data_IF_674491767054
#
_entry.id   IF_674491767054
#
_cell.length_a   1.000
_cell.length_b   1.000
_cell.length_c   1.000
_cell.angle_alpha   90.00
_cell.angle_beta   90.00
_cell.angle_gamma   90.00
#
_symmetry.space_group_name_H-M   'P 1'
#
loop_
_entity.id
_entity.type
_entity.pdbx_description
1 polymer ?
2 water ?
#
# COMPACT_ATOMS: atom_id res chain seq x y z
N UNK A 31 -17.42 -2.30 -27.12
CA UNK A 31 -18.32 -1.17 -27.35
C UNK A 31 -19.25 -0.92 -26.15
N UNK A 32 -20.18 -1.83 -25.85
CA UNK A 32 -21.01 -1.71 -24.65
C UNK A 32 -20.17 -2.04 -23.41
N UNK A 33 -20.17 -1.12 -22.44
CA UNK A 33 -19.31 -1.22 -21.27
C UNK A 33 -20.05 -1.65 -20.02
N UNK A 34 -19.34 -2.34 -19.13
CA UNK A 34 -19.80 -2.59 -17.77
C UNK A 34 -18.89 -1.84 -16.81
N UNK A 35 -19.38 -1.61 -15.59
CA UNK A 35 -18.65 -0.81 -14.61
C UNK A 35 -18.61 -1.55 -13.26
N UNK A 36 -17.63 -1.22 -12.43
CA UNK A 36 -17.60 -1.74 -11.06
C UNK A 36 -16.94 -0.73 -10.16
N UNK A 37 -17.25 -0.75 -8.88
CA UNK A 37 -16.72 0.27 -8.00
C UNK A 37 -16.10 -0.34 -6.76
N UNK A 38 -14.91 0.15 -6.40
CA UNK A 38 -14.29 -0.25 -5.14
C UNK A 38 -14.00 1.00 -4.31
N UNK A 39 -14.42 0.96 -3.04
CA UNK A 39 -13.98 1.95 -2.05
C UNK A 39 -12.83 1.31 -1.26
N UNK A 40 -11.65 1.90 -1.42
CA UNK A 40 -10.44 1.55 -0.70
C UNK A 40 -10.46 2.37 0.60
N UNK A 41 -10.85 1.72 1.70
CA UNK A 41 -10.96 2.35 3.02
C UNK A 41 -9.65 2.15 3.79
N UNK A 42 -8.68 3.04 3.48
CA UNK A 42 -7.32 2.95 4.03
C UNK A 42 -7.24 3.64 5.38
N UNK A 43 -6.08 3.59 6.01
CA UNK A 43 -5.97 4.12 7.37
C UNK A 43 -6.09 5.62 7.45
N UNK A 44 -5.60 6.35 6.46
CA UNK A 44 -5.55 7.84 6.55
C UNK A 44 -6.71 8.48 5.80
N UNK A 45 -7.28 7.73 4.87
CA UNK A 45 -8.39 8.23 4.08
C UNK A 45 -8.94 7.10 3.20
N UNK A 46 -10.11 7.41 2.68
CA UNK A 46 -10.82 6.54 1.73
C UNK A 46 -10.69 7.09 0.33
N UNK A 47 -10.42 6.19 -0.63
CA UNK A 47 -10.46 6.57 -2.02
C UNK A 47 -11.44 5.68 -2.76
N UNK A 48 -12.14 6.26 -3.73
CA UNK A 48 -13.10 5.51 -4.55
C UNK A 48 -12.52 5.32 -5.96
N UNK A 49 -12.62 4.10 -6.50
CA UNK A 49 -12.19 3.85 -7.88
C UNK A 49 -13.37 3.27 -8.62
N UNK A 50 -13.62 3.81 -9.80
CA UNK A 50 -14.63 3.27 -10.72
C UNK A 50 -13.87 2.66 -11.92
N UNK A 51 -14.18 1.40 -12.22
CA UNK A 51 -13.55 0.65 -13.32
C UNK A 51 -14.59 0.38 -14.41
N UNK A 52 -14.11 0.18 -15.62
CA UNK A 52 -15.00 -0.09 -16.76
C UNK A 52 -14.32 -1.09 -17.68
N UNK A 53 -15.13 -1.84 -18.41
CA UNK A 53 -14.63 -2.89 -19.30
C UNK A 53 -15.67 -3.22 -20.36
N UNK A 54 -15.23 -3.69 -21.53
CA UNK A 54 -16.27 -4.07 -22.52
C UNK A 54 -16.96 -5.36 -22.10
N UNK A 55 -18.29 -5.39 -22.20
CA UNK A 55 -19.08 -6.56 -21.80
C UNK A 55 -18.68 -7.87 -22.52
N UNK A 56 -18.28 -7.79 -23.78
CA UNK A 56 -17.94 -9.00 -24.56
C UNK A 56 -16.44 -9.31 -24.66
N UNK A 57 -15.62 -8.70 -23.80
CA UNK A 57 -14.18 -9.03 -23.72
C UNK A 57 -13.67 -9.03 -22.28
N UNK A 58 -14.64 -9.07 -21.35
CA UNK A 58 -14.38 -8.91 -19.91
C UNK A 58 -13.43 -9.92 -19.27
N UNK A 59 -13.28 -11.10 -19.89
CA UNK A 59 -12.38 -12.14 -19.39
C UNK A 59 -10.93 -12.11 -19.95
N UNK A 60 -10.64 -11.15 -20.85
CA UNK A 60 -9.26 -10.92 -21.33
C UNK A 60 -8.45 -10.25 -20.22
N UNK A 61 -7.18 -10.62 -20.10
CA UNK A 61 -6.29 -9.94 -19.14
C UNK A 61 -6.01 -8.52 -19.60
N UNK A 62 -5.84 -7.61 -18.64
CA UNK A 62 -5.52 -6.22 -18.96
C UNK A 62 -6.68 -5.39 -19.51
N UNK A 63 -7.85 -6.00 -19.67
CA UNK A 63 -9.03 -5.37 -20.29
C UNK A 63 -9.72 -4.31 -19.40
N UNK A 64 -9.87 -4.63 -18.12
CA UNK A 64 -10.48 -3.68 -17.17
C UNK A 64 -9.51 -2.51 -16.98
N UNK A 65 -10.03 -1.30 -16.94
CA UNK A 65 -9.23 -0.11 -16.67
C UNK A 65 -10.01 0.89 -15.84
N UNK A 66 -9.28 1.78 -15.16
CA UNK A 66 -9.91 2.81 -14.34
C UNK A 66 -10.70 3.82 -15.18
N UNK A 67 -11.92 4.14 -14.76
CA UNK A 67 -12.78 5.15 -15.42
C UNK A 67 -12.71 6.52 -14.72
N UNK A 68 -12.74 6.50 -13.40
CA UNK A 68 -12.73 7.72 -12.59
C UNK A 68 -12.32 7.39 -11.15
N UNK A 69 -12.04 8.41 -10.37
CA UNK A 69 -11.68 8.20 -8.97
C UNK A 69 -12.09 9.43 -8.16
N UNK A 70 -12.11 9.28 -6.83
CA UNK A 70 -12.52 10.36 -5.94
C UNK A 70 -11.88 10.12 -4.59
N UNK A 71 -11.29 11.14 -4.00
CA UNK A 71 -10.74 11.02 -2.66
C UNK A 71 -11.70 11.60 -1.65
N UNK A 72 -12.01 10.84 -0.61
CA UNK A 72 -12.96 11.25 0.39
C UNK A 72 -12.27 12.23 1.32
N UNK A 73 -12.93 13.36 1.55
CA UNK A 73 -12.43 14.36 2.50
C UNK A 73 -12.33 13.82 3.93
N UNK A 74 -11.26 14.23 4.61
CA UNK A 74 -11.04 13.83 6.02
C UNK A 74 -10.38 12.49 6.20
N UNK A 75 -10.44 12.00 7.44
CA UNK A 75 -9.73 10.79 7.86
C UNK A 75 -10.32 9.51 7.28
N UNK A 76 -9.64 8.39 7.60
CA UNK A 76 -10.15 7.04 7.28
C UNK A 76 -11.34 6.64 8.13
N UNK A 77 -12.04 5.56 7.73
CA UNK A 77 -13.26 5.17 8.45
C UNK A 77 -12.98 4.74 9.88
N UNK A 78 -11.77 4.21 10.15
CA UNK A 78 -11.39 3.83 11.50
C UNK A 78 -11.24 5.05 12.41
N UNK A 79 -11.07 6.23 11.82
CA UNK A 79 -10.92 7.45 12.64
C UNK A 79 -12.25 7.91 13.27
N UNK A 80 -13.35 7.30 12.84
CA UNK A 80 -14.68 7.52 13.39
C UNK A 80 -15.11 6.46 14.39
N UNK A 81 -14.14 5.76 14.98
CA UNK A 81 -14.42 4.73 15.98
C UNK A 81 -15.39 5.16 17.09
N UNK A 82 -15.30 6.42 17.52
CA UNK A 82 -16.17 6.93 18.60
C UNK A 82 -17.39 7.70 18.11
N UNK A 83 -17.52 7.81 16.80
CA UNK A 83 -18.61 8.56 16.17
C UNK A 83 -18.93 7.85 14.83
N UNK A 84 -19.34 6.57 14.88
CA UNK A 84 -19.40 5.72 13.67
C UNK A 84 -20.32 6.22 12.57
N UNK A 85 -21.39 6.94 12.95
CA UNK A 85 -22.30 7.48 11.95
C UNK A 85 -21.57 8.36 10.93
N UNK A 86 -20.53 9.07 11.36
CA UNK A 86 -19.80 9.94 10.47
C UNK A 86 -19.04 9.13 9.39
N UNK A 87 -18.75 7.85 9.66
CA UNK A 87 -17.99 7.03 8.70
C UNK A 87 -18.80 6.86 7.41
N UNK A 88 -20.10 6.57 7.56
CA UNK A 88 -20.96 6.43 6.38
C UNK A 88 -21.16 7.76 5.69
N UNK A 89 -21.50 8.80 6.46
CA UNK A 89 -21.70 10.12 5.87
C UNK A 89 -20.46 10.62 5.10
N UNK A 90 -19.26 10.20 5.52
CA UNK A 90 -18.04 10.65 4.88
C UNK A 90 -18.03 10.28 3.39
N UNK A 91 -18.69 9.18 3.04
CA UNK A 91 -18.67 8.65 1.68
C UNK A 91 -19.60 9.33 0.69
N UNK A 92 -20.54 10.12 1.20
CA UNK A 92 -21.65 10.61 0.38
C UNK A 92 -21.19 11.40 -0.84
N UNK A 93 -20.26 12.33 -0.67
CA UNK A 93 -19.81 13.18 -1.79
C UNK A 93 -19.22 12.33 -2.96
N UNK A 94 -18.37 11.37 -2.60
CA UNK A 94 -17.80 10.48 -3.62
C UNK A 94 -18.84 9.56 -4.26
N UNK A 95 -19.79 9.06 -3.47
CA UNK A 95 -20.88 8.25 -4.02
C UNK A 95 -21.77 9.08 -4.99
N UNK A 96 -21.94 10.36 -4.67
CA UNK A 96 -22.67 11.27 -5.58
C UNK A 96 -21.94 11.40 -6.93
N UNK A 97 -20.61 11.43 -6.88
CA UNK A 97 -19.78 11.48 -8.08
C UNK A 97 -19.94 10.20 -8.86
N UNK A 98 -19.93 9.06 -8.16
CA UNK A 98 -20.17 7.75 -8.80
C UNK A 98 -21.47 7.71 -9.59
N UNK A 99 -22.52 8.34 -9.08
CA UNK A 99 -23.84 8.45 -9.75
C UNK A 99 -23.71 9.18 -11.09
N UNK A 100 -22.83 10.19 -11.13
CA UNK A 100 -22.55 10.94 -12.37
C UNK A 100 -21.57 10.24 -13.31
N UNK A 101 -20.63 9.48 -12.76
CA UNK A 101 -19.61 8.79 -13.55
C UNK A 101 -20.14 7.54 -14.24
N UNK A 102 -21.06 6.83 -13.59
CA UNK A 102 -21.59 5.58 -14.15
C UNK A 102 -22.94 5.92 -14.83
N UNK A 103 -23.12 5.48 -16.09
CA UNK A 103 -24.44 5.70 -16.75
C UNK A 103 -25.60 5.15 -15.91
N UNK A 104 -26.72 5.88 -15.91
CA UNK A 104 -27.83 5.64 -15.00
C UNK A 104 -28.37 4.23 -15.15
N UNK A 105 -28.59 3.90 -16.50
CA UNK A 105 -29.11 2.58 -16.87
C UNK A 105 -28.21 1.43 -16.46
N UNK A 106 -26.99 1.75 -16.00
CA UNK A 106 -26.07 0.74 -15.55
C UNK A 106 -25.93 0.68 -14.03
N UNK A 107 -26.47 1.68 -13.30
CA UNK A 107 -26.28 1.77 -11.83
C UNK A 107 -26.61 0.43 -11.16
N UNK A 108 -27.79 -0.13 -11.50
CA UNK A 108 -28.32 -1.32 -10.83
C UNK A 108 -27.46 -2.58 -11.01
N UNK A 109 -26.72 -2.66 -12.11
CA UNK A 109 -25.92 -3.83 -12.42
C UNK A 109 -24.43 -3.58 -12.22
N UNK A 110 -24.10 -2.45 -11.59
CA UNK A 110 -22.71 -2.15 -11.23
C UNK A 110 -22.40 -2.63 -9.81
N UNK A 111 -21.48 -3.60 -9.64
CA UNK A 111 -21.17 -4.01 -8.27
C UNK A 111 -20.36 -2.94 -7.55
N UNK A 112 -20.64 -2.77 -6.26
CA UNK A 112 -19.92 -1.81 -5.41
C UNK A 112 -19.40 -2.58 -4.20
N UNK A 113 -18.09 -2.47 -3.93
CA UNK A 113 -17.45 -3.13 -2.78
C UNK A 113 -16.78 -2.09 -1.92
N UNK A 114 -16.78 -2.29 -0.60
CA UNK A 114 -15.85 -1.55 0.26
C UNK A 114 -14.91 -2.57 0.90
N UNK A 115 -13.62 -2.26 0.84
CA UNK A 115 -12.56 -3.12 1.47
C UNK A 115 -11.77 -2.19 2.40
N UNK A 116 -11.55 -2.62 3.64
CA UNK A 116 -10.83 -1.79 4.61
C UNK A 116 -9.56 -2.54 4.98
N UNK A 117 -8.50 -1.79 5.26
CA UNK A 117 -7.20 -2.43 5.49
C UNK A 117 -6.68 -2.17 6.92
N UNK A 118 -5.37 -1.88 7.05
CA UNK A 118 -4.73 -1.93 8.39
C UNK A 118 -5.35 -1.00 9.43
N UNK A 119 -5.97 0.12 9.02
CA UNK A 119 -6.58 0.98 10.05
C UNK A 119 -7.70 0.25 10.78
N UNK A 120 -8.49 -0.51 10.04
CA UNK A 120 -9.58 -1.28 10.62
C UNK A 120 -9.03 -2.55 11.28
N UNK A 121 -7.94 -3.14 10.77
CA UNK A 121 -7.33 -4.26 11.50
C UNK A 121 -6.88 -3.82 12.89
N UNK A 122 -6.33 -2.62 12.97
CA UNK A 122 -5.83 -2.07 14.26
C UNK A 122 -7.00 -1.75 15.20
N UNK A 123 -8.05 -1.14 14.65
CA UNK A 123 -9.24 -0.83 15.46
C UNK A 123 -9.88 -2.13 15.96
N UNK A 124 -9.81 -3.19 15.16
CA UNK A 124 -10.37 -4.48 15.62
C UNK A 124 -9.62 -5.11 16.82
N UNK A 125 -8.34 -4.77 16.94
CA UNK A 125 -7.55 -5.20 18.12
C UNK A 125 -8.00 -4.44 19.35
N UNK A 126 -8.26 -3.15 19.17
CA UNK A 126 -8.65 -2.27 20.26
C UNK A 126 -10.10 -2.54 20.71
N UNK A 127 -10.99 -2.64 19.73
CA UNK A 127 -12.43 -2.77 20.02
C UNK A 127 -13.17 -3.41 18.87
N UNK A 128 -13.41 -4.74 18.93
CA UNK A 128 -14.24 -5.37 17.90
C UNK A 128 -15.62 -4.72 17.78
N UNK A 129 -16.17 -4.27 18.91
CA UNK A 129 -17.48 -3.62 18.92
C UNK A 129 -17.51 -2.32 18.10
N UNK A 130 -16.56 -1.41 18.36
CA UNK A 130 -16.44 -0.15 17.61
C UNK A 130 -16.20 -0.43 16.10
N UNK A 131 -15.37 -1.44 15.81
CA UNK A 131 -15.10 -1.84 14.41
C UNK A 131 -16.38 -2.26 13.71
N UNK A 132 -17.17 -3.07 14.39
CA UNK A 132 -18.45 -3.52 13.89
C UNK A 132 -19.44 -2.35 13.65
N UNK A 133 -19.49 -1.38 14.58
CA UNK A 133 -20.36 -0.22 14.40
C UNK A 133 -19.96 0.62 13.18
N UNK A 134 -18.65 0.75 12.95
CA UNK A 134 -18.18 1.49 11.77
C UNK A 134 -18.58 0.75 10.49
N UNK A 135 -18.33 -0.57 10.45
CA UNK A 135 -18.75 -1.37 9.28
C UNK A 135 -20.25 -1.28 9.10
N UNK A 136 -21.01 -1.28 10.21
CA UNK A 136 -22.48 -1.14 10.15
C UNK A 136 -22.89 0.22 9.55
N UNK A 137 -22.23 1.29 9.96
CA UNK A 137 -22.48 2.65 9.43
C UNK A 137 -22.20 2.79 7.93
N UNK A 138 -21.04 2.34 7.47
CA UNK A 138 -20.76 2.43 6.01
C UNK A 138 -21.73 1.56 5.23
N UNK A 139 -22.07 0.40 5.78
CA UNK A 139 -23.05 -0.51 5.15
C UNK A 139 -24.40 0.20 4.97
N UNK A 140 -24.87 0.87 6.03
CA UNK A 140 -26.16 1.55 6.00
C UNK A 140 -26.19 2.60 4.90
N UNK A 141 -25.15 3.42 4.82
CA UNK A 141 -25.04 4.43 3.77
C UNK A 141 -25.02 3.79 2.38
N UNK A 142 -24.18 2.78 2.21
CA UNK A 142 -23.96 2.21 0.87
C UNK A 142 -25.20 1.51 0.32
N UNK A 143 -25.94 0.84 1.20
CA UNK A 143 -27.21 0.23 0.80
C UNK A 143 -28.30 1.22 0.34
N UNK A 144 -28.14 2.51 0.65
CA UNK A 144 -29.09 3.54 0.18
C UNK A 144 -28.87 3.91 -1.29
N UNK A 145 -27.72 3.54 -1.83
CA UNK A 145 -27.41 3.86 -3.23
C UNK A 145 -27.90 2.79 -4.22
N UNK A 146 -28.09 3.17 -5.49
CA UNK A 146 -28.68 2.28 -6.52
C UNK A 146 -27.75 1.19 -7.09
N UNK A 147 -26.46 1.24 -6.78
CA UNK A 147 -25.49 0.23 -7.23
C UNK A 147 -25.75 -1.12 -6.56
N UNK A 148 -25.22 -2.17 -7.17
CA UNK A 148 -25.32 -3.50 -6.60
C UNK A 148 -24.27 -3.64 -5.45
N UNK A 149 -24.60 -3.12 -4.27
CA UNK A 149 -23.71 -3.18 -3.11
C UNK A 149 -23.46 -4.64 -2.67
N UNK A 150 -22.19 -5.06 -2.67
CA UNK A 150 -21.82 -6.44 -2.37
C UNK A 150 -21.07 -6.62 -1.05
N UNK A 151 -21.02 -5.56 -0.24
CA UNK A 151 -20.52 -5.69 1.12
C UNK A 151 -19.32 -4.83 1.44
N UNK A 152 -19.21 -4.53 2.74
CA UNK A 152 -18.03 -3.88 3.34
C UNK A 152 -17.29 -4.97 4.14
N UNK A 153 -16.01 -5.15 3.86
CA UNK A 153 -15.23 -6.20 4.47
C UNK A 153 -13.86 -5.67 4.88
N UNK A 154 -13.25 -6.24 5.92
CA UNK A 154 -11.83 -5.97 6.25
C UNK A 154 -10.96 -7.02 5.51
N UNK A 155 -10.05 -6.59 4.64
CA UNK A 155 -9.14 -7.51 3.96
C UNK A 155 -8.10 -8.03 4.96
N UNK A 156 -7.65 -9.27 4.77
CA UNK A 156 -6.46 -9.71 5.51
C UNK A 156 -5.21 -9.03 4.94
N UNK A 157 -4.11 -9.07 5.68
CA UNK A 157 -2.83 -8.60 5.12
C UNK A 157 -2.40 -9.35 3.88
N UNK A 158 -2.61 -10.65 3.88
CA UNK A 158 -2.35 -11.47 2.67
C UNK A 158 -3.18 -11.00 1.49
N UNK A 159 -4.49 -10.83 1.71
CA UNK A 159 -5.36 -10.25 0.66
C UNK A 159 -4.79 -8.98 0.08
N UNK A 160 -4.43 -8.05 0.96
CA UNK A 160 -3.96 -6.75 0.53
C UNK A 160 -2.70 -6.89 -0.35
N UNK A 161 -1.76 -7.73 0.09
CA UNK A 161 -0.50 -7.94 -0.65
C UNK A 161 -0.78 -8.59 -2.01
N UNK A 162 -1.49 -9.72 -1.94
CA UNK A 162 -1.76 -10.48 -3.18
C UNK A 162 -2.56 -9.65 -4.19
N UNK A 163 -3.62 -8.97 -3.77
CA UNK A 163 -4.44 -8.19 -4.72
C UNK A 163 -3.66 -7.03 -5.39
N UNK A 164 -2.72 -6.44 -4.66
CA UNK A 164 -1.85 -5.43 -5.30
C UNK A 164 -0.93 -6.05 -6.35
N UNK A 165 -0.42 -7.24 -6.06
CA UNK A 165 0.45 -7.98 -7.02
C UNK A 165 -0.40 -8.32 -8.26
N UNK A 166 -1.64 -8.78 -8.04
CA UNK A 166 -2.54 -9.05 -9.21
C UNK A 166 -2.80 -7.78 -10.03
N UNK A 167 -3.14 -6.68 -9.37
CA UNK A 167 -3.36 -5.42 -10.08
C UNK A 167 -2.20 -5.10 -11.02
N UNK A 168 -0.99 -5.08 -10.46
CA UNK A 168 0.19 -4.66 -11.26
C UNK A 168 0.39 -5.56 -12.46
N UNK A 169 0.32 -6.87 -12.24
CA UNK A 169 0.61 -7.85 -13.31
C UNK A 169 -0.53 -7.96 -14.33
N UNK A 170 -1.75 -7.69 -13.86
CA UNK A 170 -2.88 -7.67 -14.78
C UNK A 170 -2.75 -6.49 -15.75
N UNK A 171 -2.42 -5.32 -15.19
CA UNK A 171 -2.38 -4.10 -15.97
C UNK A 171 -1.25 -4.15 -16.98
N UNK A 172 -0.16 -4.81 -16.61
CA UNK A 172 1.05 -4.82 -17.46
C UNK A 172 1.12 -6.06 -18.36
N UNK A 173 0.03 -6.82 -18.37
CA UNK A 173 -0.16 -7.99 -19.29
C UNK A 173 0.92 -9.05 -19.09
N UNK A 174 1.33 -9.24 -17.83
CA UNK A 174 2.31 -10.27 -17.54
C UNK A 174 1.75 -11.68 -17.46
N UNK A 175 0.41 -11.85 -17.51
CA UNK A 175 -0.18 -13.18 -17.43
C UNK A 175 -0.45 -13.76 -18.84
N UNK A 176 -0.11 -12.98 -19.87
CA UNK A 176 -0.23 -13.50 -21.25
C UNK A 176 0.81 -14.61 -21.43
N UNK A 177 0.47 -15.68 -22.16
CA UNK A 177 1.46 -16.73 -22.48
C UNK A 177 2.14 -16.33 -23.80
N UNK A 178 3.36 -15.82 -23.70
CA UNK A 178 4.05 -15.25 -24.87
C UNK A 178 4.73 -16.32 -25.75
N UNK A 179 4.64 -16.09 -27.04
CA UNK A 179 5.18 -16.98 -28.08
C UNK A 179 4.04 -17.44 -28.97
N UNK A 180 4.25 -18.62 -29.55
CA UNK A 180 3.26 -19.19 -30.45
C UNK A 180 3.50 -20.68 -30.55
N UNK A 181 2.59 -21.38 -31.22
CA UNK A 181 2.72 -22.85 -31.27
C UNK A 181 4.12 -23.27 -31.75
N UNK A 182 4.75 -24.16 -30.97
CA UNK A 182 6.06 -24.66 -31.38
C UNK A 182 7.22 -23.82 -30.87
N UNK A 183 6.92 -22.61 -30.36
CA UNK A 183 7.96 -21.73 -29.88
C UNK A 183 7.41 -20.83 -28.75
N UNK A 184 7.24 -21.42 -27.57
CA UNK A 184 6.74 -20.66 -26.40
C UNK A 184 7.96 -20.17 -25.69
N UNK A 185 7.90 -18.95 -25.15
CA UNK A 185 9.09 -18.45 -24.46
C UNK A 185 9.32 -19.25 -23.18
N UNK A 186 10.59 -19.56 -22.92
CA UNK A 186 11.02 -20.33 -21.73
C UNK A 186 12.24 -19.64 -21.17
N UNK A 187 12.21 -19.31 -19.86
CA UNK A 187 11.13 -19.53 -18.91
C UNK A 187 9.94 -18.66 -19.30
N UNK A 188 8.79 -18.95 -18.73
CA UNK A 188 7.63 -18.15 -19.09
C UNK A 188 7.83 -16.73 -18.58
N UNK A 189 7.09 -15.78 -19.16
CA UNK A 189 7.18 -14.35 -18.82
C UNK A 189 7.27 -14.11 -17.29
N UNK A 190 8.23 -13.30 -16.86
CA UNK A 190 8.35 -13.00 -15.41
C UNK A 190 7.22 -12.10 -14.92
N UNK A 191 6.98 -12.10 -13.61
CA UNK A 191 5.97 -11.23 -13.02
C UNK A 191 6.65 -10.17 -12.14
N UNK A 192 5.93 -9.08 -11.94
CA UNK A 192 6.41 -7.91 -11.19
C UNK A 192 6.08 -8.15 -9.72
N UNK A 193 7.10 -8.15 -8.87
CA UNK A 193 6.89 -8.09 -7.42
C UNK A 193 6.21 -6.78 -7.06
N UNK A 194 5.57 -6.76 -5.89
CA UNK A 194 4.85 -5.54 -5.48
C UNK A 194 5.28 -5.15 -4.05
N UNK A 195 5.54 -3.87 -3.87
CA UNK A 195 5.77 -3.32 -2.52
C UNK A 195 4.86 -2.13 -2.34
N UNK A 196 4.02 -2.19 -1.28
CA UNK A 196 2.95 -1.19 -1.04
C UNK A 196 3.21 -0.56 0.33
N UNK A 197 3.42 0.74 0.38
CA UNK A 197 3.59 1.38 1.69
C UNK A 197 2.30 2.18 1.98
N UNK A 198 1.42 1.58 2.79
CA UNK A 198 0.15 2.21 3.17
C UNK A 198 0.41 3.03 4.41
N UNK A 199 -0.65 3.57 5.02
CA UNK A 199 -0.46 4.38 6.22
C UNK A 199 -0.20 3.57 7.49
N UNK A 200 -0.73 2.34 7.52
CA UNK A 200 -0.61 1.54 8.78
C UNK A 200 0.03 0.16 8.65
N UNK A 201 0.23 -0.32 7.42
CA UNK A 201 1.00 -1.57 7.22
C UNK A 201 1.74 -1.42 5.91
N UNK A 202 2.71 -2.32 5.68
CA UNK A 202 3.38 -2.38 4.37
C UNK A 202 3.45 -3.82 3.94
N UNK A 203 3.25 -4.06 2.64
CA UNK A 203 3.25 -5.45 2.12
C UNK A 203 4.37 -5.64 1.10
N UNK A 204 4.88 -6.86 1.04
CA UNK A 204 5.83 -7.25 -0.04
C UNK A 204 5.33 -8.61 -0.55
N UNK A 205 5.26 -8.72 -1.88
CA UNK A 205 4.63 -9.88 -2.54
C UNK A 205 5.39 -10.15 -3.84
N UNK A 206 5.84 -11.39 -4.06
CA UNK A 206 6.49 -11.68 -5.34
C UNK A 206 6.48 -13.14 -5.62
N UNK A 207 6.56 -13.47 -6.92
CA UNK A 207 6.68 -14.86 -7.38
C UNK A 207 8.06 -15.43 -7.02
N UNK A 208 8.09 -16.64 -6.47
CA UNK A 208 9.35 -17.21 -6.03
C UNK A 208 9.44 -18.72 -6.33
N UNK A 209 10.67 -19.19 -6.53
CA UNK A 209 10.92 -20.62 -6.70
C UNK A 209 11.31 -21.29 -5.39
N UNK A 210 11.50 -20.46 -4.35
CA UNK A 210 11.90 -20.98 -3.03
C UNK A 210 10.80 -21.79 -2.36
N UNK A 211 11.19 -22.87 -1.66
CA UNK A 211 10.24 -23.66 -0.88
C UNK A 211 9.56 -22.82 0.22
N UNK A 212 8.30 -23.12 0.49
CA UNK A 212 7.55 -22.45 1.55
C UNK A 212 8.04 -22.95 2.92
N UNK A 213 8.26 -22.03 3.84
CA UNK A 213 8.65 -22.41 5.21
C UNK A 213 7.64 -21.96 6.25
N UNK A 214 6.70 -21.11 5.84
CA UNK A 214 5.66 -20.63 6.74
C UNK A 214 4.36 -20.51 5.96
N UNK A 215 3.34 -21.28 6.35
CA UNK A 215 2.09 -21.30 5.59
C UNK A 215 1.44 -19.92 5.50
N UNK A 216 1.66 -19.05 6.48
CA UNK A 216 1.07 -17.73 6.48
C UNK A 216 1.61 -16.86 5.33
N UNK A 217 2.77 -17.25 4.76
CA UNK A 217 3.38 -16.45 3.70
C UNK A 217 3.18 -17.09 2.32
N UNK A 218 2.56 -18.28 2.28
CA UNK A 218 2.50 -19.11 1.04
C UNK A 218 1.21 -18.83 0.26
N UNK A 219 1.36 -18.48 -1.02
CA UNK A 219 0.24 -18.14 -1.86
C UNK A 219 0.33 -18.97 -3.18
N UNK A 220 -0.79 -19.57 -3.58
CA UNK A 220 -0.81 -20.30 -4.87
C UNK A 220 -1.99 -19.80 -5.67
N UNK A 221 -1.70 -19.34 -6.88
CA UNK A 221 -2.74 -18.80 -7.76
C UNK A 221 -2.83 -19.65 -9.01
N UNK A 222 -4.05 -19.75 -9.54
CA UNK A 222 -4.26 -20.36 -10.86
C UNK A 222 -4.92 -19.26 -11.73
N UNK A 223 -4.16 -18.72 -12.68
CA UNK A 223 -4.64 -17.59 -13.49
C UNK A 223 -4.40 -17.91 -14.94
N UNK A 224 -5.47 -17.91 -15.73
CA UNK A 224 -5.36 -18.18 -17.19
C UNK A 224 -4.64 -19.50 -17.47
N UNK A 225 -4.89 -20.51 -16.64
CA UNK A 225 -4.37 -21.85 -16.85
C UNK A 225 -2.96 -22.09 -16.35
N UNK A 226 -2.39 -21.06 -15.73
CA UNK A 226 -1.01 -21.12 -15.22
C UNK A 226 -1.03 -21.07 -13.71
N UNK A 227 -0.05 -21.76 -13.10
CA UNK A 227 0.14 -21.76 -11.64
C UNK A 227 1.24 -20.80 -11.27
N UNK A 228 0.93 -19.89 -10.36
CA UNK A 228 1.95 -18.93 -9.82
C UNK A 228 2.16 -19.22 -8.34
N UNK A 229 3.43 -19.46 -7.98
CA UNK A 229 3.85 -19.69 -6.58
C UNK A 229 4.36 -18.35 -6.05
N UNK A 230 3.69 -17.83 -5.04
CA UNK A 230 3.95 -16.47 -4.58
C UNK A 230 4.21 -16.46 -3.08
N UNK A 231 5.09 -15.54 -2.68
CA UNK A 231 5.34 -15.20 -1.27
C UNK A 231 4.66 -13.87 -0.98
N UNK A 232 4.05 -13.72 0.20
CA UNK A 232 3.52 -12.42 0.59
C UNK A 232 3.72 -12.23 2.09
N UNK A 233 3.93 -10.99 2.51
CA UNK A 233 3.83 -10.67 3.93
C UNK A 233 3.37 -9.24 4.13
N UNK A 234 2.60 -9.05 5.19
CA UNK A 234 2.18 -7.69 5.59
C UNK A 234 2.74 -7.43 6.96
N UNK A 235 3.47 -6.33 7.07
CA UNK A 235 4.02 -5.90 8.35
C UNK A 235 3.06 -4.87 8.97
N UNK A 236 2.24 -5.34 9.90
CA UNK A 236 1.32 -4.43 10.59
C UNK A 236 2.16 -3.45 11.45
N UNK A 237 1.75 -2.17 11.47
CA UNK A 237 2.46 -1.08 12.22
C UNK A 237 3.71 -0.58 11.46
N UNK A 238 3.96 -1.09 10.26
CA UNK A 238 5.07 -0.58 9.45
C UNK A 238 4.60 0.30 8.27
N UNK A 239 3.37 0.81 8.35
CA UNK A 239 2.94 1.77 7.34
C UNK A 239 3.44 3.16 7.71
N UNK A 240 3.39 4.10 6.75
CA UNK A 240 4.07 5.38 6.92
C UNK A 240 3.64 6.12 8.20
N UNK A 241 2.33 6.22 8.44
CA UNK A 241 1.86 7.00 9.58
C UNK A 241 2.20 6.37 10.93
N UNK A 242 2.13 5.04 11.00
CA UNK A 242 2.49 4.35 12.25
C UNK A 242 4.01 4.42 12.52
N UNK A 243 4.82 4.30 11.47
CA UNK A 243 6.29 4.46 11.61
C UNK A 243 6.60 5.88 12.13
N UNK A 244 5.95 6.89 11.57
CA UNK A 244 6.18 8.29 12.08
C UNK A 244 5.79 8.37 13.57
N UNK A 245 4.67 7.77 13.95
CA UNK A 245 4.26 7.79 15.37
C UNK A 245 5.30 7.09 16.27
N UNK A 246 5.77 5.93 15.80
CA UNK A 246 6.74 5.13 16.58
C UNK A 246 8.10 5.88 16.70
N UNK A 247 8.52 6.57 15.65
CA UNK A 247 9.76 7.36 15.68
C UNK A 247 9.58 8.55 16.65
N UNK A 248 8.40 9.15 16.65
CA UNK A 248 8.12 10.28 17.57
C UNK A 248 8.17 9.79 19.02
N UNK A 249 7.55 8.66 19.30
CA UNK A 249 7.53 8.06 20.65
C UNK A 249 8.98 7.76 21.08
N UNK A 250 9.75 7.16 20.16
CA UNK A 250 11.15 6.82 20.44
C UNK A 250 12.00 8.08 20.71
N UNK A 251 11.83 9.11 19.89
CA UNK A 251 12.59 10.35 20.05
C UNK A 251 12.27 11.02 21.40
N UNK A 252 11.00 10.99 21.77
CA UNK A 252 10.56 11.60 23.04
C UNK A 252 11.28 10.92 24.21
N UNK A 253 11.39 9.60 24.14
CA UNK A 253 11.99 8.78 25.23
C UNK A 253 13.52 8.93 25.30
N UNK A 254 14.16 8.81 24.14
CA UNK A 254 15.62 8.69 24.05
C UNK A 254 16.30 10.06 24.06
N UNK A 255 15.68 11.02 23.39
CA UNK A 255 16.32 12.31 23.08
C UNK A 255 15.68 13.58 23.62
N UNK A 256 14.36 13.59 23.70
CA UNK A 256 13.64 14.84 23.94
C UNK A 256 13.92 15.93 22.88
N UNK A 257 14.45 15.52 21.73
CA UNK A 257 14.41 16.32 20.52
C UNK A 257 14.16 15.25 19.42
N UNK A 258 13.84 15.69 18.23
CA UNK A 258 13.57 14.71 17.16
C UNK A 258 14.65 14.82 16.08
N UNK A 259 15.59 13.88 16.03
CA UNK A 259 16.70 14.07 15.09
C UNK A 259 16.27 14.00 13.63
N UNK A 260 15.15 13.33 13.35
CA UNK A 260 14.67 13.24 11.96
C UNK A 260 13.96 14.50 11.51
N UNK A 261 13.49 15.33 12.45
CA UNK A 261 12.81 16.58 12.07
C UNK A 261 13.86 17.70 11.82
N UNK A 262 13.51 18.66 10.94
CA UNK A 262 14.48 19.70 10.58
C UNK A 262 14.69 20.73 11.68
N UNK A 263 15.92 21.22 11.77
CA UNK A 263 16.29 22.24 12.73
C UNK A 263 15.47 23.51 12.45
N UNK A 264 14.79 24.00 13.48
CA UNK A 264 13.91 25.16 13.35
C UNK A 264 12.45 24.80 13.30
N UNK A 265 12.14 23.51 13.11
CA UNK A 265 10.77 23.04 13.20
C UNK A 265 10.46 22.57 14.63
N UNK A 266 9.32 22.99 15.16
CA UNK A 266 8.89 22.49 16.46
C UNK A 266 7.36 22.43 16.50
N UNK A 267 6.83 21.64 17.42
CA UNK A 267 5.39 21.53 17.56
C UNK A 267 5.08 21.05 18.98
N UNK A 268 3.83 21.27 19.38
CA UNK A 268 3.31 20.83 20.67
C UNK A 268 2.70 19.45 20.48
N UNK A 269 3.29 18.46 21.13
CA UNK A 269 2.87 17.08 20.99
C UNK A 269 1.88 16.67 22.13
N UNK A 270 0.73 16.16 21.72
CA UNK A 270 -0.26 15.68 22.67
C UNK A 270 0.03 14.22 22.96
N UNK A 271 0.54 13.93 24.16
CA UNK A 271 1.07 12.60 24.45
C UNK A 271 0.03 11.47 24.33
N UNK A 272 -1.21 11.74 24.74
CA UNK A 272 -2.32 10.80 24.50
C UNK A 272 -2.38 10.26 23.05
N UNK A 273 -2.21 11.13 22.06
CA UNK A 273 -2.24 10.75 20.65
C UNK A 273 -1.03 9.91 20.28
N UNK A 274 0.08 10.13 20.98
CA UNK A 274 1.31 9.39 20.64
C UNK A 274 1.19 7.92 21.05
N UNK A 275 0.63 7.67 22.22
CA UNK A 275 0.67 6.35 22.82
C UNK A 275 -0.64 5.55 22.75
N UNK A 276 -1.65 6.08 22.06
CA UNK A 276 -2.97 5.40 21.96
C UNK A 276 -2.98 4.25 20.94
N UNK A 277 -2.04 4.29 19.98
CA UNK A 277 -2.03 3.30 18.93
C UNK A 277 -1.55 1.95 19.45
N UNK A 278 -2.11 0.82 18.94
CA UNK A 278 -1.49 -0.47 19.26
C UNK A 278 -0.02 -0.52 18.88
N UNK A 279 0.40 0.32 17.91
CA UNK A 279 1.78 0.32 17.42
C UNK A 279 2.79 0.94 18.40
N UNK A 280 2.29 1.78 19.30
CA UNK A 280 3.17 2.56 20.19
C UNK A 280 2.91 2.36 21.65
N UNK A 281 1.84 1.66 22.00
CA UNK A 281 1.55 1.47 23.42
C UNK A 281 2.65 0.66 24.14
N UNK A 282 3.40 -0.12 23.36
CA UNK A 282 4.60 -0.82 23.80
C UNK A 282 5.78 0.07 24.17
N UNK A 283 5.76 1.31 23.70
CA UNK A 283 6.82 2.30 23.90
C UNK A 283 6.55 3.17 25.14
N UNK A 291 3.17 16.88 30.70
CA UNK A 291 2.84 15.46 30.52
C UNK A 291 1.52 15.16 29.79
N UNK A 292 0.64 16.15 29.65
CA UNK A 292 -0.36 16.02 28.61
C UNK A 292 0.27 16.53 27.30
N UNK A 293 1.00 17.64 27.39
CA UNK A 293 1.55 18.23 26.17
C UNK A 293 3.04 18.50 26.32
N UNK A 294 3.81 18.16 25.29
CA UNK A 294 5.23 18.48 25.34
C UNK A 294 5.69 19.12 24.04
N UNK A 295 6.59 20.08 24.18
CA UNK A 295 7.24 20.73 23.05
C UNK A 295 8.31 19.81 22.50
N UNK A 296 8.36 19.66 21.17
CA UNK A 296 9.42 18.87 20.57
C UNK A 296 9.98 19.56 19.33
N UNK A 297 11.31 19.65 19.25
CA UNK A 297 11.97 20.38 18.19
C UNK A 297 12.88 19.47 17.38
N UNK A 298 13.03 19.80 16.11
CA UNK A 298 13.89 19.02 15.21
C UNK A 298 15.34 19.46 15.30
N UNK A 299 16.24 18.60 14.86
CA UNK A 299 17.71 18.90 14.92
C UNK A 299 18.50 18.59 13.65
N UNK A 300 17.84 18.07 12.60
CA UNK A 300 18.55 17.79 11.33
C UNK A 300 19.81 16.95 11.54
N UNK A 301 19.65 15.83 12.25
CA UNK A 301 20.76 14.95 12.54
C UNK A 301 20.60 13.63 11.79
N UNK A 302 21.17 13.59 10.58
CA UNK A 302 20.91 12.43 9.71
C UNK A 302 21.40 11.14 10.34
N UNK A 303 22.55 11.21 11.04
CA UNK A 303 23.13 10.01 11.69
C UNK A 303 22.28 9.51 12.87
N UNK A 304 21.78 10.45 13.70
CA UNK A 304 20.91 10.06 14.84
C UNK A 304 19.54 9.58 14.36
N UNK A 305 19.11 10.18 13.25
CA UNK A 305 17.86 9.76 12.58
C UNK A 305 18.01 8.31 12.04
N UNK A 306 19.12 8.04 11.36
CA UNK A 306 19.45 6.67 10.94
C UNK A 306 19.42 5.70 12.13
N UNK A 307 20.03 6.09 13.28
CA UNK A 307 20.06 5.22 14.44
C UNK A 307 18.65 4.98 14.98
N UNK A 308 17.84 6.02 14.98
CA UNK A 308 16.46 5.90 15.47
C UNK A 308 15.65 4.93 14.61
N UNK A 309 15.78 5.09 13.30
CA UNK A 309 15.07 4.22 12.36
C UNK A 309 15.54 2.76 12.49
N UNK A 310 16.84 2.56 12.72
CA UNK A 310 17.41 1.21 12.78
C UNK A 310 16.74 0.36 13.87
N UNK A 311 16.25 1.03 14.93
CA UNK A 311 15.65 0.37 16.08
C UNK A 311 14.30 -0.26 15.68
N UNK A 312 13.75 0.14 14.53
CA UNK A 312 12.49 -0.48 14.06
C UNK A 312 12.61 -1.92 13.58
N UNK A 313 13.83 -2.41 13.34
CA UNK A 313 14.04 -3.70 12.67
C UNK A 313 14.73 -4.65 13.64
N UNK A 314 14.05 -5.70 14.06
CA UNK A 314 14.72 -6.64 14.99
C UNK A 314 15.34 -7.73 14.14
N UNK A 315 16.66 -7.84 14.18
CA UNK A 315 17.37 -8.82 13.36
C UNK A 315 18.07 -9.87 14.24
N UNK A 316 17.66 -9.97 15.49
CA UNK A 316 18.38 -10.78 16.47
C UNK A 316 18.08 -12.28 16.36
N UNK A 317 16.93 -12.62 15.77
CA UNK A 317 16.52 -14.03 15.74
C UNK A 317 15.77 -14.45 14.48
N UNK A 318 16.02 -15.67 14.03
CA UNK A 318 15.34 -16.21 12.84
C UNK A 318 15.13 -17.70 12.98
N UNK A 319 13.87 -18.11 13.15
CA UNK A 319 13.57 -19.55 13.32
C UNK A 319 13.46 -20.29 12.00
N UNK A 320 13.73 -19.58 10.90
CA UNK A 320 13.66 -20.09 9.55
C UNK A 320 15.07 -20.17 8.93
N UNK A 321 15.17 -20.69 7.70
CA UNK A 321 16.45 -20.72 7.02
C UNK A 321 16.92 -19.30 6.66
N UNK A 322 15.95 -18.43 6.39
CA UNK A 322 16.26 -17.06 6.03
C UNK A 322 15.04 -16.21 6.45
N UNK A 323 15.34 -15.04 7.03
CA UNK A 323 14.31 -14.06 7.42
C UNK A 323 14.46 -12.66 6.78
N UNK A 324 13.35 -11.88 6.76
CA UNK A 324 13.46 -10.43 6.51
C UNK A 324 13.89 -9.81 7.85
N UNK A 325 12.91 -9.48 8.69
CA UNK A 325 13.18 -9.00 10.06
C UNK A 325 12.02 -9.40 10.98
N UNK A 326 12.19 -9.15 12.28
CA UNK A 326 11.20 -9.60 13.26
C UNK A 326 10.86 -11.10 13.21
N UNK A 327 11.85 -11.93 12.82
CA UNK A 327 11.68 -13.37 12.81
C UNK A 327 10.72 -13.87 11.73
N UNK A 328 10.42 -13.02 10.77
CA UNK A 328 9.54 -13.39 9.64
C UNK A 328 10.28 -14.07 8.48
N UNK A 329 9.82 -15.25 8.07
CA UNK A 329 10.40 -15.95 6.94
C UNK A 329 10.38 -15.07 5.69
N UNK A 330 11.49 -14.95 4.98
CA UNK A 330 11.45 -14.40 3.60
C UNK A 330 12.51 -15.01 2.70
N UNK A 331 12.10 -15.54 1.52
CA UNK A 331 13.13 -16.04 0.60
C UNK A 331 13.80 -14.83 -0.05
N UNK A 332 14.93 -15.06 -0.75
CA UNK A 332 15.65 -13.96 -1.36
C UNK A 332 14.80 -13.21 -2.36
N UNK A 333 14.82 -11.87 -2.32
CA UNK A 333 14.08 -11.13 -3.36
C UNK A 333 14.61 -11.50 -4.76
N UNK A 334 13.73 -11.48 -5.73
CA UNK A 334 14.05 -11.92 -7.10
C UNK A 334 13.12 -11.19 -8.08
N UNK A 335 13.65 -10.86 -9.27
CA UNK A 335 12.82 -10.33 -10.34
C UNK A 335 12.62 -8.84 -10.26
N UNK A 336 11.86 -8.31 -11.20
CA UNK A 336 11.50 -6.93 -11.16
C UNK A 336 10.47 -6.69 -10.05
N UNK A 337 10.43 -5.46 -9.55
CA UNK A 337 9.42 -5.00 -8.56
C UNK A 337 8.89 -3.62 -8.92
N UNK A 338 7.63 -3.38 -8.56
CA UNK A 338 7.06 -2.01 -8.56
C UNK A 338 6.81 -1.61 -7.10
N UNK A 339 7.30 -0.43 -6.74
CA UNK A 339 7.09 0.11 -5.42
C UNK A 339 6.14 1.32 -5.56
N UNK A 340 4.97 1.24 -4.96
CA UNK A 340 3.94 2.23 -5.23
C UNK A 340 3.47 2.90 -3.93
N UNK A 341 2.28 3.53 -3.93
CA UNK A 341 1.80 4.22 -2.72
C UNK A 341 2.88 5.12 -2.12
N UNK A 342 3.13 5.06 -0.81
CA UNK A 342 4.01 6.05 -0.19
C UNK A 342 5.46 5.87 -0.62
N UNK A 343 5.82 4.69 -1.14
CA UNK A 343 7.18 4.56 -1.70
C UNK A 343 7.30 5.54 -2.87
N UNK A 344 6.32 5.51 -3.78
CA UNK A 344 6.35 6.43 -4.92
C UNK A 344 6.36 7.89 -4.46
N UNK A 345 5.45 8.28 -3.55
CA UNK A 345 5.35 9.70 -3.16
C UNK A 345 6.62 10.22 -2.49
N UNK A 346 7.26 9.37 -1.68
CA UNK A 346 8.49 9.77 -1.00
C UNK A 346 9.65 9.90 -1.96
N UNK A 347 9.84 8.92 -2.84
CA UNK A 347 10.93 8.99 -3.81
C UNK A 347 10.74 10.14 -4.82
N UNK A 348 9.49 10.42 -5.18
CA UNK A 348 9.17 11.53 -6.05
C UNK A 348 9.55 12.86 -5.39
N UNK A 349 9.42 12.96 -4.08
CA UNK A 349 9.87 14.17 -3.39
C UNK A 349 11.40 14.30 -3.54
N UNK A 350 12.10 13.18 -3.34
CA UNK A 350 13.56 13.22 -3.42
C UNK A 350 14.04 13.62 -4.82
N UNK A 351 13.39 13.09 -5.85
CA UNK A 351 13.86 13.38 -7.23
C UNK A 351 13.36 14.74 -7.74
N UNK A 352 12.09 15.04 -7.50
CA UNK A 352 11.48 16.21 -8.11
C UNK A 352 11.69 17.49 -7.28
N UNK A 353 11.52 17.39 -5.96
CA UNK A 353 11.65 18.55 -5.09
C UNK A 353 13.09 18.77 -4.66
N UNK A 354 13.75 17.73 -4.16
CA UNK A 354 15.16 17.86 -3.74
C UNK A 354 16.12 17.85 -4.91
N UNK A 355 15.66 17.32 -6.04
CA UNK A 355 16.45 17.26 -7.26
C UNK A 355 17.63 16.31 -7.19
N UNK A 356 17.46 15.20 -6.46
CA UNK A 356 18.53 14.25 -6.20
C UNK A 356 18.29 12.92 -6.92
N UNK A 357 19.35 12.27 -7.39
CA UNK A 357 19.17 10.96 -8.04
C UNK A 357 18.91 9.87 -7.01
N UNK A 358 18.10 8.89 -7.37
CA UNK A 358 17.78 7.78 -6.47
C UNK A 358 17.93 6.39 -7.15
N UNK A 359 18.68 6.36 -8.24
CA UNK A 359 18.90 5.16 -9.05
C UNK A 359 19.57 3.96 -8.38
N UNK A 360 20.42 4.22 -7.38
CA UNK A 360 21.08 3.14 -6.66
C UNK A 360 20.71 3.23 -5.19
N UNK A 361 20.96 2.17 -4.42
CA UNK A 361 20.73 2.24 -2.95
C UNK A 361 21.68 3.30 -2.31
N UNK A 362 22.89 3.40 -2.84
CA UNK A 362 23.87 4.38 -2.35
C UNK A 362 23.32 5.78 -2.63
N UNK A 363 22.77 6.01 -3.83
CA UNK A 363 22.12 7.29 -4.15
C UNK A 363 20.88 7.61 -3.28
N UNK A 364 20.03 6.62 -3.05
CA UNK A 364 18.90 6.82 -2.15
C UNK A 364 19.38 7.22 -0.74
N UNK A 365 20.39 6.52 -0.24
CA UNK A 365 20.98 6.83 1.08
C UNK A 365 21.53 8.27 1.15
N UNK A 366 22.27 8.64 0.11
CA UNK A 366 22.85 10.00 0.04
C UNK A 366 21.76 11.08 -0.02
N UNK A 367 20.68 10.80 -0.76
CA UNK A 367 19.56 11.75 -0.89
C UNK A 367 18.85 11.91 0.44
N UNK A 368 18.74 10.79 1.16
CA UNK A 368 18.12 10.83 2.46
C UNK A 368 18.96 11.61 3.48
N UNK A 369 20.28 11.40 3.43
CA UNK A 369 21.20 12.11 4.30
C UNK A 369 21.10 13.61 4.02
N UNK A 370 21.18 14.00 2.75
CA UNK A 370 21.02 15.41 2.35
C UNK A 370 19.71 16.04 2.82
N UNK A 371 18.60 15.34 2.58
CA UNK A 371 17.29 15.79 2.96
C UNK A 371 17.20 15.96 4.50
N UNK A 372 17.73 15.00 5.24
CA UNK A 372 17.63 15.03 6.71
C UNK A 372 18.49 16.18 7.28
N UNK A 373 19.56 16.52 6.57
CA UNK A 373 20.48 17.56 7.06
C UNK A 373 20.00 18.99 6.76
N UNK A 374 18.92 19.11 6.00
CA UNK A 374 18.34 20.42 5.70
C UNK A 374 17.67 21.01 6.95
N UNK A 375 17.86 22.31 7.16
CA UNK A 375 17.10 23.05 8.17
C UNK A 375 15.67 23.30 7.69
N UNK A 376 14.79 23.69 8.61
CA UNK A 376 13.39 23.95 8.29
C UNK A 376 13.24 25.08 7.26
N UNK A 377 14.05 26.13 7.39
CA UNK A 377 13.99 27.20 6.39
C UNK A 377 14.47 26.70 5.02
N UNK A 378 15.54 25.90 5.00
CA UNK A 378 16.05 25.38 3.74
C UNK A 378 15.03 24.49 3.03
N UNK A 379 14.34 23.66 3.82
CA UNK A 379 13.33 22.75 3.29
C UNK A 379 12.14 23.57 2.73
N UNK A 380 11.69 24.56 3.50
CA UNK A 380 10.55 25.38 3.09
C UNK A 380 10.83 26.16 1.80
N UNK A 381 12.09 26.58 1.64
CA UNK A 381 12.55 27.31 0.44
C UNK A 381 12.36 26.48 -0.85
N UNK A 382 12.28 25.14 -0.71
CA UNK A 382 12.14 24.26 -1.86
C UNK A 382 10.69 23.95 -2.21
N UNK A 383 9.77 24.42 -1.38
CA UNK A 383 8.36 24.06 -1.50
C UNK A 383 7.55 25.34 -1.35
N UNK A 384 7.24 26.00 -2.48
CA UNK A 384 6.53 27.27 -2.43
C UNK A 384 5.08 27.18 -1.93
N UNK A 385 4.48 26.00 -2.05
CA UNK A 385 3.06 25.82 -1.74
C UNK A 385 2.85 25.23 -0.36
N UNK A 386 1.75 24.50 -0.20
CA UNK A 386 1.39 23.93 1.14
C UNK A 386 2.49 23.02 1.70
N UNK A 387 2.68 23.10 3.01
CA UNK A 387 3.82 22.45 3.67
C UNK A 387 3.47 21.30 4.59
N UNK A 388 2.25 20.80 4.46
CA UNK A 388 1.85 19.65 5.28
C UNK A 388 2.72 18.46 4.91
N UNK A 389 3.12 17.70 5.92
CA UNK A 389 3.97 16.53 5.72
C UNK A 389 5.43 16.86 5.37
N UNK A 390 5.78 18.15 5.21
CA UNK A 390 7.15 18.44 4.78
C UNK A 390 8.20 18.01 5.81
N UNK A 391 7.88 18.13 7.11
CA UNK A 391 8.84 17.76 8.18
C UNK A 391 9.03 16.24 8.28
N UNK A 392 8.21 15.48 7.55
CA UNK A 392 8.21 14.00 7.61
C UNK A 392 9.01 13.29 6.53
N UNK A 393 9.40 13.98 5.44
CA UNK A 393 10.08 13.23 4.33
C UNK A 393 11.41 12.61 4.75
N UNK A 394 12.18 13.32 5.58
CA UNK A 394 13.43 12.73 6.09
C UNK A 394 13.24 11.34 6.73
N UNK A 395 12.29 11.26 7.67
CA UNK A 395 12.06 10.04 8.44
C UNK A 395 11.52 8.93 7.52
N UNK A 396 10.62 9.32 6.62
CA UNK A 396 10.00 8.31 5.73
C UNK A 396 11.03 7.81 4.74
N UNK A 397 11.86 8.70 4.19
CA UNK A 397 12.93 8.28 3.23
C UNK A 397 13.94 7.37 3.94
N UNK A 398 14.33 7.73 5.19
CA UNK A 398 15.24 6.89 5.97
C UNK A 398 14.65 5.51 6.21
N UNK A 399 13.36 5.50 6.55
CA UNK A 399 12.64 4.25 6.78
C UNK A 399 12.66 3.36 5.51
N UNK A 400 12.37 3.97 4.38
CA UNK A 400 12.31 3.24 3.11
C UNK A 400 13.69 2.67 2.78
N UNK A 401 14.74 3.48 2.93
CA UNK A 401 16.05 3.01 2.61
C UNK A 401 16.42 1.80 3.49
N UNK A 402 16.12 1.87 4.79
CA UNK A 402 16.44 0.75 5.69
C UNK A 402 15.52 -0.46 5.48
N UNK A 403 14.24 -0.20 5.25
CA UNK A 403 13.30 -1.29 4.94
C UNK A 403 13.82 -2.13 3.77
N UNK A 404 14.20 -1.46 2.70
CA UNK A 404 14.63 -2.17 1.50
C UNK A 404 15.94 -2.87 1.72
N UNK A 405 16.87 -2.18 2.38
CA UNK A 405 18.27 -2.68 2.45
C UNK A 405 18.48 -3.61 3.63
N UNK A 406 18.05 -3.21 4.83
CA UNK A 406 18.22 -4.05 6.01
C UNK A 406 17.06 -4.98 6.28
N UNK A 407 15.87 -4.61 5.82
CA UNK A 407 14.65 -5.36 6.12
C UNK A 407 14.47 -6.47 5.11
N UNK A 408 14.34 -6.08 3.85
CA UNK A 408 14.09 -7.05 2.77
C UNK A 408 15.34 -7.61 2.12
N UNK A 409 16.50 -6.99 2.42
CA UNK A 409 17.79 -7.45 1.89
C UNK A 409 17.97 -7.29 0.38
N UNK A 410 17.42 -6.21 -0.18
CA UNK A 410 17.84 -5.76 -1.53
C UNK A 410 19.30 -5.39 -1.44
N UNK A 411 20.04 -5.66 -2.50
CA UNK A 411 21.39 -5.11 -2.62
C UNK A 411 21.45 -4.30 -3.91
N UNK A 412 22.63 -3.81 -4.31
CA UNK A 412 22.64 -3.00 -5.53
C UNK A 412 22.10 -3.77 -6.76
N UNK A 413 22.44 -5.05 -6.85
CA UNK A 413 22.04 -5.86 -7.99
C UNK A 413 20.51 -6.03 -8.06
N UNK A 414 19.89 -6.40 -6.95
CA UNK A 414 18.41 -6.59 -6.93
C UNK A 414 17.67 -5.24 -6.98
N UNK A 415 18.26 -4.20 -6.39
CA UNK A 415 17.62 -2.87 -6.39
C UNK A 415 17.51 -2.26 -7.79
N UNK A 416 18.43 -2.61 -8.67
CA UNK A 416 18.39 -2.11 -10.05
C UNK A 416 17.05 -2.51 -10.74
N UNK A 417 16.39 -3.52 -10.19
CA UNK A 417 15.20 -4.06 -10.83
C UNK A 417 13.90 -3.53 -10.21
N UNK A 418 14.03 -2.57 -9.30
CA UNK A 418 12.88 -1.93 -8.64
C UNK A 418 12.51 -0.63 -9.38
N UNK A 419 11.22 -0.45 -9.68
CA UNK A 419 10.76 0.84 -10.22
C UNK A 419 9.73 1.45 -9.26
N UNK A 420 9.77 2.79 -9.12
CA UNK A 420 8.80 3.52 -8.28
C UNK A 420 7.79 4.14 -9.19
N UNK A 421 6.57 3.62 -9.15
CA UNK A 421 5.52 4.10 -10.02
C UNK A 421 4.19 3.94 -9.31
N UNK A 422 3.23 4.82 -9.61
CA UNK A 422 1.93 4.73 -8.95
C UNK A 422 0.79 4.41 -9.92
N UNK A 423 1.10 4.35 -11.22
CA UNK A 423 0.03 4.17 -12.22
C UNK A 423 0.53 3.22 -13.30
N UNK A 424 -0.38 2.42 -13.85
CA UNK A 424 -0.05 1.60 -15.04
C UNK A 424 -1.27 1.59 -15.94
N UNK A 425 -1.09 1.75 -17.24
CA UNK A 425 -2.23 1.72 -18.19
C UNK A 425 -3.40 2.63 -17.73
N UNK A 426 -3.09 3.87 -17.34
CA UNK A 426 -4.09 4.84 -16.87
C UNK A 426 -4.88 4.46 -15.61
N UNK A 427 -4.36 3.51 -14.84
CA UNK A 427 -5.05 3.00 -13.69
C UNK A 427 -4.09 3.08 -12.49
N UNK A 428 -4.58 3.59 -11.36
CA UNK A 428 -3.77 3.66 -10.16
C UNK A 428 -3.41 2.22 -9.72
N UNK A 429 -2.15 2.02 -9.31
CA UNK A 429 -1.70 0.75 -8.77
C UNK A 429 -1.98 0.68 -7.26
N UNK A 430 -2.72 -0.36 -6.89
CA UNK A 430 -3.07 -0.68 -5.48
C UNK A 430 -3.80 -2.00 -5.48
N UNK A 431 -4.38 -2.36 -4.32
CA UNK A 431 -5.11 -3.65 -4.24
C UNK A 431 -6.52 -3.61 -4.85
N UNK A 432 -7.08 -2.41 -5.00
CA UNK A 432 -8.51 -2.30 -5.37
C UNK A 432 -8.88 -3.07 -6.64
N UNK A 433 -8.12 -2.87 -7.71
CA UNK A 433 -8.46 -3.56 -8.97
C UNK A 433 -8.42 -5.11 -8.82
N UNK A 434 -7.35 -5.64 -8.25
CA UNK A 434 -7.25 -7.09 -7.99
C UNK A 434 -8.42 -7.63 -7.19
N UNK A 435 -8.83 -6.85 -6.18
CA UNK A 435 -9.95 -7.23 -5.31
C UNK A 435 -11.23 -7.37 -6.12
N UNK A 436 -11.52 -6.35 -6.93
CA UNK A 436 -12.71 -6.36 -7.77
C UNK A 436 -12.67 -7.53 -8.74
N UNK A 437 -11.50 -7.73 -9.34
CA UNK A 437 -11.34 -8.81 -10.33
C UNK A 437 -11.67 -10.15 -9.69
N UNK A 438 -11.23 -10.34 -8.44
CA UNK A 438 -11.48 -11.60 -7.73
C UNK A 438 -12.96 -11.76 -7.41
N UNK A 439 -13.56 -10.75 -6.75
CA UNK A 439 -14.95 -10.86 -6.29
C UNK A 439 -15.96 -10.86 -7.44
N UNK A 440 -15.55 -10.29 -8.58
CA UNK A 440 -16.44 -10.23 -9.77
C UNK A 440 -16.16 -11.41 -10.72
N UNK A 441 -15.25 -12.29 -10.31
CA UNK A 441 -14.83 -13.42 -11.16
C UNK A 441 -14.45 -13.07 -12.58
N UNK A 442 -13.66 -12.00 -12.70
CA UNK A 442 -13.27 -11.52 -14.01
C UNK A 442 -11.95 -12.10 -14.53
N UNK A 443 -11.18 -12.78 -13.67
CA UNK A 443 -10.01 -13.55 -14.13
C UNK A 443 -10.31 -15.04 -14.11
N UNK A 444 -10.28 -15.70 -15.30
CA UNK A 444 -10.51 -17.14 -15.35
C UNK A 444 -9.32 -17.91 -14.79
N UNK A 445 -9.60 -18.99 -14.08
CA UNK A 445 -8.59 -19.89 -13.57
C UNK A 445 -7.96 -20.65 -14.72
N UNK A 446 -8.79 -21.04 -15.68
CA UNK A 446 -8.31 -21.72 -16.89
C UNK A 446 -8.87 -21.02 -18.12
N UNK A 447 -8.15 -21.10 -19.25
CA UNK A 447 -8.65 -20.55 -20.53
C UNK A 447 -9.83 -21.38 -21.03
N UNK A 448 -10.80 -20.74 -21.74
CA UNK A 448 -11.99 -21.47 -22.24
C UNK A 448 -11.61 -22.74 -23.03
N UNK A 449 -12.17 -23.87 -22.61
CA UNK A 449 -11.88 -25.17 -23.25
C UNK A 449 -10.44 -25.60 -23.12
N UNK A 450 -9.76 -25.03 -22.10
CA UNK A 450 -8.32 -25.24 -21.86
C UNK A 450 -7.43 -24.90 -23.06
N UNK A 451 -7.89 -23.97 -23.92
CA UNK A 451 -7.20 -23.65 -25.18
C UNK A 451 -6.85 -24.92 -25.96
N UNK A 452 -7.77 -25.90 -25.94
CA UNK A 452 -7.58 -27.18 -26.61
C UNK A 452 -6.29 -27.92 -26.13
N UNK A 453 -5.78 -27.53 -24.96
CA UNK A 453 -4.59 -28.15 -24.35
C UNK A 453 -3.24 -27.68 -24.87
N UNK A 454 -3.27 -26.64 -25.69
CA UNK A 454 -2.08 -26.16 -26.42
C UNK A 454 -1.01 -25.49 -25.53
N UNK A 455 -1.38 -25.14 -24.29
CA UNK A 455 -0.40 -24.64 -23.32
C UNK A 455 0.06 -25.73 -22.34
N UNK A 456 -0.27 -26.99 -22.62
CA UNK A 456 0.05 -28.10 -21.69
C UNK A 456 1.54 -28.33 -21.48
#
# INVERSE_FOLDING_TARGET
>A
MAHHHHHHVGTGSNDDDDKSPDPTQDVREPPALKYGIVLDAGSSHTSMFVYKWPADKENDTGIVGQHSSCDVQGGGISSYANDPSKAGQSLVRCLEQALRDVPRDRHASTPLYLGATAGMRLLNLTSPEATARVLEAVTQTLTQYPFDFRGARILSGQDEGVFGWVTANYLLENFIKYGWVGRWIRPRKGTLGAMDLGGASTQITFETTSPSEDPGNEVHLRLYGQHYRVYTHSFLCYGRDQILLRLLASALQIHRFHPCWPKGYSTQVLLQEVYQSPCTMGQRPRAFNGSAIVSLSGTSNATLCRDLVSRLFNISSCPFSQCSFNGVFQPPVAGNFIAFSAFYYTVDFLTTVMGLPVGTLKQLEEATEITCNQTWTELQARVPGQKTRLADYCAVAMFIHQLLSRGYHFDERSFREVVFQKKAADTAVGWALGYMLNLTNLIPADLPGLRKGTHF
#
